data_IF_255698351014
#
_entry.id   IF_255698351014
#
_cell.length_a   1.000
_cell.length_b   1.000
_cell.length_c   1.000
_cell.angle_alpha   90.00
_cell.angle_beta   90.00
_cell.angle_gamma   90.00
#
_symmetry.space_group_name_H-M   'P 1'
#
loop_
_entity.id
_entity.type
_entity.pdbx_description
1 polymer ?
#
# COMPACT_ATOMS: atom_id res chain seq x y z
N UNK A 1 -14.71 -12.11 -0.62
CA UNK A 1 -14.00 -10.54 0.59
C UNK A 1 -13.59 -11.18 1.73
N UNK A 2 -11.91 -11.14 2.29
CA UNK A 2 -11.79 -11.55 2.95
C UNK A 2 -12.06 -10.72 4.13
N UNK A 3 -12.38 -11.17 5.78
CA UNK A 3 -12.51 -10.39 6.47
C UNK A 3 -11.72 -10.23 7.72
N UNK A 4 -11.07 -9.96 8.18
CA UNK A 4 -9.99 -9.24 9.63
C UNK A 4 -11.01 -9.45 10.45
N UNK A 5 -10.96 -10.27 11.60
CA UNK A 5 -11.46 -10.74 12.78
C UNK A 5 -10.37 -10.84 14.00
N UNK A 6 -10.43 -9.47 14.79
CA UNK A 6 -9.48 -9.68 16.15
C UNK A 6 -9.47 -10.98 16.67
N UNK A 7 -7.82 -11.57 16.65
CA UNK A 7 -8.02 -12.61 17.64
C UNK A 7 -8.49 -14.23 16.78
N UNK A 8 -8.84 -13.96 15.78
CA UNK A 8 -9.42 -15.22 15.31
C UNK A 8 -8.70 -15.38 13.80
N UNK A 9 -8.51 -13.95 13.01
CA UNK A 9 -7.91 -14.16 11.96
C UNK A 9 -6.45 -14.98 12.01
N UNK A 10 -6.05 -16.47 11.23
CA UNK A 10 -5.02 -16.51 11.68
C UNK A 10 -4.24 -16.17 10.23
N UNK A 11 -2.60 -15.94 10.57
CA UNK A 11 -1.82 -16.24 9.37
C UNK A 11 -2.01 -17.30 8.53
N UNK A 12 -1.68 -17.08 7.34
CA UNK A 12 -1.70 -17.91 6.31
C UNK A 12 -0.52 -19.02 6.15
N UNK A 13 0.64 -18.35 6.45
CA UNK A 13 2.34 -18.23 6.64
C UNK A 13 2.38 -19.28 7.91
N UNK A 14 2.33 -18.84 9.20
CA UNK A 14 2.65 -19.57 10.55
C UNK A 14 1.64 -20.08 10.75
N UNK A 15 0.49 -20.25 10.20
CA UNK A 15 -1.05 -20.10 10.88
C UNK A 15 -1.61 -19.96 12.76
N UNK A 16 -0.50 -19.15 12.79
CA UNK A 16 -0.73 -18.83 14.47
C UNK A 16 -1.79 -17.50 14.20
N UNK A 17 -2.54 -17.26 15.24
CA UNK A 17 -3.45 -16.14 15.23
C UNK A 17 -2.88 -14.72 15.59
N UNK A 18 -3.18 -14.05 14.36
CA UNK A 18 -3.10 -12.41 14.69
C UNK A 18 -3.22 -11.79 15.19
N UNK A 19 -2.36 -11.16 16.52
CA UNK A 19 -3.35 -10.34 18.04
C UNK A 19 -4.06 -9.23 17.52
N UNK A 20 -3.19 -8.45 16.72
CA UNK A 20 -3.63 -6.70 16.22
C UNK A 20 -4.28 -7.13 14.34
N UNK A 21 -4.65 -6.22 14.19
CA UNK A 21 -5.22 -6.18 12.15
C UNK A 21 -3.75 -5.07 12.36
N UNK A 22 -3.08 -4.81 13.06
CA UNK A 22 -1.68 -3.80 12.94
C UNK A 22 -0.89 -4.41 12.31
N UNK A 23 -0.53 -5.70 12.64
CA UNK A 23 0.73 -6.95 12.84
C UNK A 23 0.06 -7.96 11.75
N UNK A 24 -0.70 -7.15 10.88
CA UNK A 24 -1.41 -8.34 9.44
C UNK A 24 -0.65 -7.69 8.23
N UNK A 25 -0.89 -8.08 7.46
CA UNK A 25 -0.58 -7.56 5.60
C UNK A 25 -1.65 -8.36 5.02
N UNK A 26 -2.63 -8.11 4.25
CA UNK A 26 -3.54 -8.82 3.48
C UNK A 26 -2.86 -8.99 2.07
N UNK A 27 -2.49 -10.03 1.66
CA UNK A 27 -2.23 -10.67 0.83
C UNK A 27 -2.93 -10.09 -0.56
N UNK A 28 -2.38 -9.62 -1.61
CA UNK A 28 -3.05 -9.13 -3.10
C UNK A 28 -4.45 -10.29 -3.15
N UNK A 29 -4.87 -10.04 -4.01
CA UNK A 29 -5.97 -10.56 -4.64
C UNK A 29 -5.25 -11.03 -6.01
N UNK A 30 -4.18 -12.36 -6.15
CA UNK A 30 -4.13 -12.66 -7.31
C UNK A 30 -4.98 -13.42 -8.14
N UNK A 31 -4.91 -13.39 -9.40
CA UNK A 31 -5.74 -14.52 -9.83
C UNK A 31 -5.01 -15.44 -10.76
N UNK A 32 -4.67 -16.24 -9.21
CA UNK A 32 -3.76 -17.31 -9.13
C UNK A 32 -4.17 -17.77 -10.73
N UNK A 33 -2.81 -18.01 -11.88
CA UNK A 33 -2.70 -19.23 -12.67
C UNK A 33 -3.37 -20.36 -11.77
N UNK A 34 -4.83 -21.35 -12.06
CA UNK A 34 -4.72 -22.40 -11.08
C UNK A 34 -4.30 -22.94 -10.97
N UNK A 35 -2.94 -23.46 -11.52
CA UNK A 35 -1.53 -24.07 -10.95
C UNK A 35 -0.62 -23.59 -10.22
N UNK A 36 -0.53 -22.56 -9.65
CA UNK A 36 0.16 -21.63 -9.04
C UNK A 36 0.09 -22.30 -7.40
N UNK A 37 1.18 -22.72 -6.67
CA UNK A 37 1.74 -23.06 -5.96
C UNK A 37 1.33 -21.54 -4.51
N UNK A 38 1.08 -20.41 -5.06
CA UNK A 38 0.42 -19.42 -4.34
C UNK A 38 -1.00 -19.30 -4.06
N UNK A 39 -1.88 -20.15 -4.75
CA UNK A 39 -3.44 -20.05 -4.89
C UNK A 39 -3.73 -19.98 -3.39
N UNK A 40 -3.46 -21.30 -2.53
CA UNK A 40 -3.89 -20.71 -1.22
C UNK A 40 -3.34 -19.82 -0.43
N UNK A 41 -2.74 -18.55 -0.61
CA UNK A 41 -2.56 -17.70 0.28
C UNK A 41 -3.18 -16.49 -0.21
N UNK A 42 -3.66 -16.21 -1.61
CA UNK A 42 -4.33 -15.00 -2.00
C UNK A 42 -5.82 -14.67 -0.86
N UNK A 43 -5.85 -13.55 -0.91
CA UNK A 43 -6.87 -12.96 0.11
C UNK A 43 -6.75 -13.40 1.46
N UNK A 44 -5.54 -13.98 2.45
CA UNK A 44 -5.29 -14.34 3.14
C UNK A 44 -4.70 -13.30 3.98
N UNK A 45 -4.48 -13.33 4.96
CA UNK A 45 -3.77 -12.25 6.15
C UNK A 45 -2.78 -12.95 6.26
N UNK A 46 -1.46 -12.07 6.87
CA UNK A 46 0.14 -13.01 7.47
C UNK A 46 0.14 -11.64 8.53
N UNK A 47 0.82 -12.50 9.06
CA UNK A 47 1.59 -11.50 10.28
C UNK A 47 2.64 -10.80 9.35
N UNK A 48 2.65 -9.22 9.30
CA UNK A 48 3.71 -8.78 8.32
C UNK A 48 5.38 -9.03 8.69
N UNK A 49 5.67 -9.48 10.03
CA UNK A 49 7.00 -10.07 9.59
C UNK A 49 6.89 -11.46 9.15
N UNK A 50 6.11 -12.31 9.36
CA UNK A 50 6.17 -13.95 8.92
C UNK A 50 6.00 -13.36 6.88
N UNK A 51 5.20 -12.54 6.61
CA UNK A 51 5.36 -11.72 4.96
C UNK A 51 7.07 -11.31 4.93
N UNK A 52 7.28 -10.40 6.02
CA UNK A 52 8.99 -10.21 5.80
C UNK A 52 10.13 -10.99 5.44
N UNK A 53 9.78 -12.08 6.18
CA UNK A 53 10.95 -13.06 6.59
C UNK A 53 10.21 -14.70 5.80
N UNK A 54 9.17 -13.97 4.58
CA UNK A 54 8.95 -15.50 4.00
C UNK A 54 9.87 -15.66 2.84
N UNK A 55 10.67 -16.94 2.54
CA UNK A 55 11.98 -17.47 1.81
C UNK A 55 10.96 -17.33 0.52
N UNK A 56 9.43 -17.20 0.25
CA UNK A 56 8.69 -17.30 -1.13
C UNK A 56 8.53 -15.92 -1.26
N UNK A 57 8.79 -14.64 -0.14
CA UNK A 57 8.01 -13.68 -0.70
C UNK A 57 8.11 -13.00 -2.04
N UNK A 58 9.50 -13.17 -2.63
CA UNK A 58 10.06 -12.00 -3.55
C UNK A 58 8.79 -12.84 -4.84
N UNK A 59 8.94 -14.30 -4.92
CA UNK A 59 8.10 -14.81 -6.06
C UNK A 59 6.90 -14.86 -5.83
N UNK A 60 6.15 -14.51 -4.62
CA UNK A 60 4.73 -14.20 -4.42
C UNK A 60 4.64 -12.81 -5.02
N UNK A 61 5.14 -11.78 -4.52
CA UNK A 61 4.86 -10.19 -4.76
C UNK A 61 5.52 -10.35 -6.45
N UNK A 62 6.32 -11.01 -7.19
CA UNK A 62 6.46 -11.18 -8.50
C UNK A 62 5.46 -11.71 -9.06
N UNK A 63 4.93 -12.77 -9.19
CA UNK A 63 3.68 -13.13 -9.03
C UNK A 63 2.34 -12.55 -8.99
N UNK A 64 2.20 -11.21 -8.44
CA UNK A 64 1.14 -10.39 -8.23
C UNK A 64 1.40 -9.37 -8.81
N UNK A 65 2.30 -8.97 -9.97
CA UNK A 65 2.69 -8.10 -10.98
C UNK A 65 1.74 -8.16 -11.89
N UNK A 66 2.42 -9.67 -12.17
CA UNK A 66 1.56 -10.48 -13.24
C UNK A 66 0.22 -10.58 -13.51
N UNK A 67 0.04 -10.50 -12.36
CA UNK A 67 -1.86 -10.26 -12.49
C UNK A 67 -2.56 -9.02 -12.52
N UNK A 68 -1.80 -8.19 -12.05
CA UNK A 68 -2.16 -6.53 -12.54
C UNK A 68 -2.03 -5.79 -13.89
N UNK A 69 -1.28 -6.90 -14.87
CA UNK A 69 -1.32 -6.85 -16.16
C UNK A 69 -2.12 -7.10 -17.08
N UNK A 70 -2.75 -8.64 -16.22
CA UNK A 70 -4.20 -9.01 -17.39
C UNK A 70 -5.18 -8.52 -16.95
N UNK A 71 -4.99 -7.30 -15.56
CA UNK A 71 -6.55 -6.88 -15.29
C UNK A 71 -6.90 -5.57 -15.86
N UNK A 72 -5.31 -4.93 -15.99
CA UNK A 72 -5.38 -3.49 -17.07
C UNK A 72 -5.71 -4.05 -18.15
N UNK A 73 -5.31 -5.23 -18.89
CA UNK A 73 -5.74 -6.02 -20.41
C UNK A 73 -7.17 -6.21 -20.36
N UNK A 74 -7.76 -6.69 -19.26
CA UNK A 74 -9.20 -7.17 -19.15
C UNK A 74 -9.91 -5.69 -19.18
N UNK A 75 -9.53 -4.72 -19.15
CA UNK A 75 -10.15 -3.52 -18.80
C UNK A 75 -10.88 -2.96 -17.71
N UNK A 76 -10.30 -3.25 -16.59
CA UNK A 76 -10.94 -3.09 -15.06
C UNK A 76 -10.52 -1.95 -14.38
N UNK A 77 -8.87 -1.32 -14.75
CA UNK A 77 -8.64 -0.45 -14.78
C UNK A 77 -7.87 0.79 -15.85
N UNK A 78 -8.28 1.83 -16.14
CA UNK A 78 -7.93 2.92 -17.00
C UNK A 78 -6.62 2.61 -17.50
N UNK A 79 -5.91 2.91 -16.61
CA UNK A 79 -4.34 3.14 -16.51
C UNK A 79 -3.41 2.50 -14.97
N UNK A 80 -3.27 1.01 -14.84
CA UNK A 80 -2.37 1.00 -13.88
C UNK A 80 -0.92 0.64 -13.99
N UNK A 81 -0.33 1.42 -13.69
CA UNK A 81 1.40 1.20 -13.39
C UNK A 81 1.34 0.48 -11.68
N UNK A 82 1.79 -0.55 -11.86
CA UNK A 82 2.76 -1.51 -10.95
C UNK A 82 4.18 -0.97 -10.36
N UNK A 83 3.97 0.06 -9.41
CA UNK A 83 5.57 0.76 -9.36
C UNK A 83 6.07 0.08 -7.99
N UNK A 84 6.87 -1.14 -8.03
CA UNK A 84 7.61 -1.54 -6.90
C UNK A 84 6.75 -2.49 -6.19
N UNK A 85 7.08 -3.36 -4.89
CA UNK A 85 6.65 -4.47 -4.92
C UNK A 85 5.29 -4.52 -4.24
N UNK A 86 5.11 -3.27 -3.69
CA UNK A 86 3.84 -3.06 -2.45
C UNK A 86 2.64 -1.90 -3.71
N UNK A 87 3.01 -1.52 -4.65
CA UNK A 87 1.42 -0.27 -4.86
C UNK A 87 1.30 -0.64 -6.12
N UNK A 88 -0.06 -0.43 -5.99
CA UNK A 88 -1.06 -0.46 -7.30
C UNK A 88 -1.02 1.29 -7.85
N UNK A 89 -0.95 1.94 -8.73
CA UNK A 89 -1.25 3.29 -9.15
C UNK A 89 -2.20 3.32 -10.14
N UNK A 90 -3.72 3.60 -9.88
CA UNK A 90 -5.01 3.39 -10.71
C UNK A 90 -5.28 5.34 -11.40
N UNK A 91 -5.40 5.12 -11.80
CA UNK A 91 -5.36 6.75 -12.57
C UNK A 91 -7.06 6.99 -12.93
N UNK A 92 -8.20 7.48 -12.22
CA UNK A 92 -9.27 7.25 -12.59
C UNK A 92 -9.67 8.60 -13.44
N UNK A 93 -9.74 8.69 -14.61
CA UNK A 93 -9.68 9.57 -15.71
C UNK A 93 -11.62 10.60 -15.84
N UNK A 94 -12.50 10.08 -15.12
CA UNK A 94 -13.62 10.68 -14.37
C UNK A 94 -13.25 11.32 -13.54
N UNK A 95 -12.79 10.88 -12.43
CA UNK A 95 -12.91 11.52 -11.18
C UNK A 95 -11.93 12.56 -11.21
N UNK A 96 -10.69 12.58 -12.31
CA UNK A 96 -9.56 13.45 -12.21
C UNK A 96 -8.68 12.95 -11.54
N UNK A 97 -8.46 11.49 -10.14
CA UNK A 97 -7.63 11.31 -9.44
C UNK A 97 -6.77 10.04 -9.29
N UNK A 98 -5.64 10.07 -9.18
CA UNK A 98 -4.85 8.79 -8.85
C UNK A 98 -5.34 8.38 -7.83
N UNK A 99 -5.17 6.74 -7.90
CA UNK A 99 -5.30 5.88 -6.29
C UNK A 99 -3.87 5.13 -6.42
N UNK A 100 -3.27 5.66 -5.12
CA UNK A 100 -2.59 4.50 -4.25
C UNK A 100 -3.09 3.85 -3.48
N UNK A 101 -2.10 2.59 -4.18
CA UNK A 101 -2.67 1.72 -3.13
C UNK A 101 -1.14 1.11 -2.44
N UNK A 102 -0.98 1.01 -1.50
CA UNK A 102 0.22 0.38 -0.67
C UNK A 102 -0.33 -0.46 0.03
N UNK A 103 -0.35 -2.05 -0.60
CA UNK A 103 -0.92 -3.38 0.01
C UNK A 103 0.22 -3.36 1.03
N UNK A 104 1.16 -2.96 1.20
CA UNK A 104 2.14 -3.52 2.74
C UNK A 104 1.17 -2.54 3.97
N UNK A 105 0.98 -1.55 3.27
CA UNK A 105 0.58 -0.72 4.56
C UNK A 105 -0.77 -0.88 4.50
N UNK A 106 -1.67 -1.41 3.78
CA UNK A 106 -3.04 -1.45 3.57
C UNK A 106 -3.54 -0.13 3.66
N UNK A 107 -2.68 0.85 2.87
CA UNK A 107 -3.18 2.19 2.60
C UNK A 107 -3.75 2.73 1.21
N UNK A 108 -4.52 3.56 1.27
CA UNK A 108 -4.93 4.32 0.03
C UNK A 108 -4.59 5.50 0.34
N UNK A 109 -3.91 6.14 -0.81
CA UNK A 109 -3.95 7.71 -1.16
C UNK A 109 -5.00 8.29 -2.49
N UNK A 110 -5.95 9.11 -2.26
CA UNK A 110 -6.57 9.48 -3.45
C UNK A 110 -6.27 11.00 -3.37
N UNK A 111 -5.25 10.98 -4.79
CA UNK A 111 -4.57 12.41 -5.13
C UNK A 111 -4.97 13.17 -6.48
N UNK A 112 -4.85 14.26 -6.66
CA UNK A 112 -4.95 14.61 -7.64
C UNK A 112 -3.25 15.22 -8.74
N UNK A 113 -3.47 16.08 -9.54
CA UNK A 113 -2.36 15.77 -9.93
C UNK A 113 -1.08 17.05 -9.21
N UNK A 114 -1.73 18.22 -8.80
CA UNK A 114 -1.67 19.34 -7.83
C UNK A 114 -1.12 18.82 -6.51
N UNK A 115 -1.63 17.70 -6.52
CA UNK A 115 -1.62 17.36 -4.95
C UNK A 115 -0.08 16.35 -4.77
N UNK A 116 -0.03 15.79 -6.00
CA UNK A 116 1.27 14.77 -6.11
C UNK A 116 2.59 15.36 -5.46
N UNK A 117 2.56 16.74 -5.99
CA UNK A 117 3.62 17.43 -5.75
C UNK A 117 4.46 17.72 -4.29
N UNK A 118 2.98 18.13 -3.29
CA UNK A 118 2.96 18.46 -2.39
C UNK A 118 3.33 17.19 -1.50
N UNK A 119 2.57 16.21 -1.51
CA UNK A 119 2.95 14.65 -0.93
C UNK A 119 4.22 14.81 -1.03
N UNK A 120 4.87 14.66 -2.36
CA UNK A 120 6.07 14.17 -2.76
C UNK A 120 6.82 15.18 -2.24
N UNK A 121 7.16 16.57 -2.00
CA UNK A 121 8.09 17.00 -1.13
C UNK A 121 7.54 16.79 0.48
N UNK A 122 6.44 16.54 1.17
CA UNK A 122 6.98 15.89 2.34
C UNK A 122 7.38 14.92 2.59
N UNK A 123 7.22 13.77 1.82
CA UNK A 123 8.01 12.18 1.62
C UNK A 123 9.50 12.69 1.58
N UNK A 124 9.79 13.48 0.63
CA UNK A 124 11.37 13.94 0.45
C UNK A 124 12.08 14.64 1.88
N UNK A 125 11.18 15.59 2.41
CA UNK A 125 11.68 16.05 3.64
C UNK A 125 11.57 14.49 4.89
N UNK A 126 11.01 13.58 4.76
CA UNK A 126 10.80 12.65 5.88
C UNK A 126 12.31 11.60 5.66
N UNK A 127 12.54 11.63 4.37
CA UNK A 127 14.13 10.80 3.77
C UNK A 127 15.10 12.04 4.81
N UNK A 128 15.05 13.13 4.40
CA UNK A 128 16.12 13.76 5.27
C UNK A 128 16.06 14.26 6.80
N UNK A 129 14.98 13.08 7.24
CA UNK A 129 14.52 13.63 8.89
C UNK A 129 14.21 14.64 9.20
N UNK A 130 14.02 15.41 8.29
CA UNK A 130 13.29 16.96 8.63
C UNK A 130 11.88 15.80 9.60
N UNK A 131 11.71 17.33 10.60
CA UNK A 131 10.35 16.90 11.56
C UNK A 131 9.21 17.63 11.13
N UNK A 132 8.48 17.48 10.25
CA UNK A 132 7.32 18.12 9.75
C UNK A 132 6.25 17.47 9.61
N UNK A 133 4.81 18.43 9.71
CA UNK A 133 3.37 17.85 9.02
C UNK A 133 2.63 18.30 8.41
N UNK A 134 2.11 17.53 7.73
CA UNK A 134 1.14 18.04 6.71
C UNK A 134 -0.18 17.25 6.70
N UNK A 135 -1.26 18.49 6.91
CA UNK A 135 -2.84 17.84 6.53
C UNK A 135 -3.22 18.08 5.50
N UNK A 136 -3.97 16.85 4.61
CA UNK A 136 -4.19 16.50 3.91
C UNK A 136 -5.10 15.67 3.48
N UNK A 137 -6.36 16.77 3.53
CA UNK A 137 -8.02 16.54 3.42
C UNK A 137 -8.12 15.91 4.83
N UNK A 138 -8.76 14.06 4.88
CA UNK A 138 -9.01 13.85 6.59
C UNK A 138 -7.72 13.20 6.66
N UNK A 139 -6.73 13.13 6.26
CA UNK A 139 -5.16 12.28 6.24
C UNK A 139 -4.32 13.56 7.10
N UNK A 140 -3.38 13.28 8.15
CA UNK A 140 -2.45 13.85 9.03
C UNK A 140 -1.37 13.13 8.67
N UNK A 141 -0.41 14.05 7.82
CA UNK A 141 0.99 13.06 7.83
C UNK A 141 1.76 13.81 9.13
N UNK A 142 2.78 12.92 9.65
CA UNK A 142 3.66 13.63 10.54
C UNK A 142 4.67 12.71 10.57
N UNK A 143 6.18 13.65 10.57
CA UNK A 143 7.18 12.66 10.49
C UNK A 143 7.69 12.59 11.68
N UNK A 144 8.02 11.37 12.58
CA UNK A 144 8.34 11.25 13.83
C UNK A 144 9.16 9.94 14.12
N UNK A 145 10.72 10.48 14.38
CA UNK A 145 11.84 9.21 14.69
C UNK A 145 11.89 8.60 13.36
N UNK A 146 12.02 9.26 12.47
CA UNK A 146 12.07 9.16 10.85
C UNK A 146 11.44 7.94 10.08
N UNK A 147 9.99 7.82 10.86
CA UNK A 147 8.99 7.34 10.39
C UNK A 147 8.12 8.30 9.77
N UNK A 148 7.28 8.11 9.08
CA UNK A 148 5.76 8.90 8.84
C UNK A 148 4.59 8.15 9.32
N UNK A 149 3.88 8.50 10.23
CA UNK A 149 2.99 8.48 10.90
C UNK A 149 1.91 9.13 10.17
N UNK A 150 0.53 8.47 9.39
CA UNK A 150 -0.61 8.83 8.87
C UNK A 150 -1.45 8.61 9.82
N UNK A 151 -2.45 9.66 10.10
CA UNK A 151 -3.83 9.50 10.89
C UNK A 151 -4.36 9.59 9.63
N UNK A 152 -6.07 8.82 9.64
CA UNK A 152 -7.10 9.37 8.92
C UNK A 152 -8.12 9.95 9.92
N UNK A 153 -8.48 11.03 9.75
CA UNK A 153 -9.58 11.45 10.75
C UNK A 153 -11.06 11.24 10.04
N UNK A 154 -12.25 10.69 11.36
CA UNK A 154 -13.65 10.69 10.51
C UNK A 154 -14.10 12.35 11.23
N UNK A 155 -13.94 12.84 11.00
CA UNK A 155 -14.14 14.73 11.66
C UNK A 155 -13.19 14.94 12.75
N UNK A 156 -13.72 15.22 14.23
CA UNK A 156 -12.96 15.13 15.10
C UNK A 156 -12.27 13.55 15.77
N UNK A 157 -12.76 12.61 15.45
CA UNK A 157 -12.05 10.86 15.71
C UNK A 157 -10.82 10.46 14.77
N UNK A 158 -10.26 9.73 15.55
CA UNK A 158 -9.63 9.31 14.86
C UNK A 158 -10.11 7.82 14.26
N UNK A 159 -9.84 7.66 13.01
CA UNK A 159 -10.37 6.74 12.35
C UNK A 159 -9.61 5.11 12.47
N UNK A 160 -8.31 5.56 11.51
CA UNK A 160 -7.32 4.35 11.64
C UNK A 160 -5.82 5.11 11.39
N UNK A 161 -4.71 4.57 11.33
CA UNK A 161 -3.56 5.14 12.14
C UNK A 161 -2.33 4.48 11.50
N UNK A 162 -1.53 4.79 10.62
CA UNK A 162 -0.35 3.64 9.21
C UNK A 162 0.47 4.59 9.90
N UNK A 163 1.63 3.27 10.37
CA UNK A 163 2.98 4.04 10.34
C UNK A 163 3.74 3.78 9.02
N UNK A 164 4.13 4.09 8.62
CA UNK A 164 5.37 4.09 7.01
C UNK A 164 6.96 4.67 7.86
N UNK A 165 7.38 3.09 7.70
CA UNK A 165 8.24 3.15 8.28
C UNK A 165 9.77 3.60 7.21
N UNK A 166 10.46 4.16 7.48
CA UNK A 166 11.92 5.14 7.65
C UNK A 166 12.25 4.32 5.85
N UNK A 167 12.48 3.44 6.29
CA UNK A 167 12.71 2.28 4.61
C UNK A 167 12.10 1.84 3.96
N UNK A 168 11.03 2.34 4.00
CA UNK A 168 9.86 2.66 2.96
C UNK A 168 9.29 4.04 2.75
N UNK A 169 9.51 5.16 2.80
CA UNK A 169 9.48 6.00 2.96
C UNK A 169 10.23 6.68 1.19
N UNK A 170 11.01 5.89 0.74
CA UNK A 170 11.88 6.04 -0.40
C UNK A 170 10.59 5.51 -1.66
N UNK A 171 10.01 4.58 -1.59
CA UNK A 171 9.14 3.83 -2.60
C UNK A 171 8.11 4.71 -2.98
N UNK A 172 7.68 5.12 -1.70
CA UNK A 172 6.40 6.71 -1.84
C UNK A 172 6.80 7.64 -2.98
N UNK A 173 8.52 8.60 -2.53
CA UNK A 173 9.11 9.16 -3.15
C UNK A 173 9.20 9.13 -4.66
N UNK A 174 9.30 7.43 -4.87
CA UNK A 174 9.53 6.87 -6.36
C UNK A 174 8.14 6.99 -7.20
N UNK A 175 7.21 6.43 -6.46
CA UNK A 175 5.65 6.02 -7.01
C UNK A 175 5.56 7.27 -7.56
N UNK A 176 5.40 8.85 -6.13
CA UNK A 176 5.08 9.98 -6.63
C UNK A 176 5.83 10.62 -7.62
N UNK A 177 6.95 10.51 -7.80
CA UNK A 177 8.12 11.29 -9.28
C UNK A 177 7.35 10.72 -9.97
N UNK A 178 7.27 9.34 -10.40
CA UNK A 178 6.74 8.39 -11.42
C UNK A 178 5.18 9.32 -11.97
N UNK A 179 4.25 8.98 -11.24
CA UNK A 179 2.90 10.44 -11.17
C UNK A 179 3.62 11.62 -11.92
N UNK A 180 4.20 12.50 -11.44
CA UNK A 180 4.25 14.16 -11.89
C UNK A 180 5.25 13.51 -13.51
N UNK A 181 6.12 12.73 -14.03
CA UNK A 181 6.95 12.53 -14.76
C UNK A 181 5.48 12.32 -15.63
N UNK A 182 5.04 11.56 -15.90
CA UNK A 182 3.63 10.51 -16.60
C UNK A 182 2.70 12.12 -17.12
N UNK A 183 2.93 13.25 -16.55
CA UNK A 183 2.33 14.54 -16.63
C UNK A 183 2.69 15.56 -16.69
N UNK A 184 4.27 15.51 -17.06
CA UNK A 184 5.11 16.85 -17.88
C UNK A 184 4.94 16.53 -19.04
#
# INVERSE_FOLDING_TARGET
MSLYIEKTTKCSICEKVIDNFKESVLLPYTLPDQNSTFTHFVKSYVHRNCFNNWDKHDDFVQSSFGLGERMIQDGYYENVILYDKYFIIDYKKQEGFYHIIDFYSIFEIKINIEQVKTIYDFFEKGLNGDNTKLEFGNLMFNIKNRDILVTDYDRDKINDEITIPHSRIYDYTVVLKYILQQNE
#
